data_IF_543766760611
#
_entry.id   IF_543766760611
#
_cell.length_a   1.000
_cell.length_b   1.000
_cell.length_c   1.000
_cell.angle_alpha   90.00
_cell.angle_beta   90.00
_cell.angle_gamma   90.00
#
_symmetry.space_group_name_H-M   'P 1'
#
loop_
_entity.id
_entity.type
_entity.pdbx_description
1 polymer ?
#
# COMPACT_ATOMS: atom_id res chain seq x y z
N UNK A 1 -12.03 14.78 -11.87
CA UNK A 1 -11.07 14.91 -13.18
C UNK A 1 -11.48 16.51 -13.18
N UNK A 2 -12.44 16.85 -13.27
CA UNK A 2 -12.54 18.89 -13.78
C UNK A 2 -12.07 19.89 -12.44
N UNK A 3 -11.91 18.58 -11.35
CA UNK A 3 -11.63 20.04 -10.02
C UNK A 3 -10.05 19.83 -10.03
N UNK A 4 -9.69 19.08 -10.90
CA UNK A 4 -7.78 18.77 -10.79
C UNK A 4 -7.45 19.44 -11.95
N UNK A 5 -7.75 19.92 -12.75
CA UNK A 5 -7.24 20.44 -13.74
C UNK A 5 -6.10 21.76 -14.15
N UNK A 6 -6.19 22.36 -12.96
CA UNK A 6 -4.99 23.87 -13.16
C UNK A 6 -4.06 22.88 -12.22
N UNK A 7 -3.89 21.12 -11.61
CA UNK A 7 -2.74 21.27 -10.99
C UNK A 7 -1.63 20.16 -11.50
N UNK A 8 -0.50 20.14 -11.39
CA UNK A 8 0.07 19.10 -12.08
C UNK A 8 -0.02 17.44 -11.85
N UNK A 9 -1.22 17.27 -12.27
CA UNK A 9 -1.45 15.64 -11.75
C UNK A 9 -1.89 15.12 -13.74
N UNK A 10 -0.94 14.11 -13.65
CA UNK A 10 -1.10 13.42 -14.98
C UNK A 10 -2.59 11.96 -14.87
N UNK A 11 -3.71 12.21 -15.21
CA UNK A 11 -4.43 11.23 -15.30
C UNK A 11 -3.86 9.95 -16.32
N UNK A 12 -4.42 8.68 -15.31
CA UNK A 12 -3.89 7.37 -16.22
C UNK A 12 -5.36 6.87 -15.72
N UNK A 13 -5.86 6.14 -17.11
CA UNK A 13 -7.08 5.18 -17.20
C UNK A 13 -6.88 3.44 -16.94
N UNK A 14 -7.36 3.11 -15.69
CA UNK A 14 -7.45 1.74 -15.71
C UNK A 14 -8.16 1.21 -16.62
N UNK A 15 -8.50 0.63 -18.04
CA UNK A 15 -9.59 0.36 -18.78
C UNK A 15 -10.20 -1.19 -17.79
N UNK A 16 -9.24 -2.12 -17.62
CA UNK A 16 -10.47 -3.02 -16.16
C UNK A 16 -9.55 -3.02 -15.17
N UNK A 17 -10.41 -3.48 -14.51
CA UNK A 17 -10.03 -3.80 -12.73
C UNK A 17 -9.30 -4.90 -12.36
N UNK A 18 -8.19 -5.31 -12.89
CA UNK A 18 -7.30 -6.44 -13.06
C UNK A 18 -6.43 -6.38 -11.66
N UNK A 19 -6.48 -5.40 -10.51
CA UNK A 19 -5.77 -5.00 -9.31
C UNK A 19 -4.92 -3.66 -8.89
N UNK A 20 -4.27 -3.68 -7.89
CA UNK A 20 -3.56 -2.77 -8.01
C UNK A 20 -2.41 -2.59 -8.38
N UNK A 21 -1.38 -4.01 -8.96
CA UNK A 21 -0.33 -4.04 -9.25
C UNK A 21 -0.59 -3.29 -10.96
N UNK A 22 -1.90 -3.85 -11.39
CA UNK A 22 -1.98 -3.39 -12.78
C UNK A 22 -2.63 -1.93 -12.96
N UNK A 23 -3.07 -1.49 -12.18
CA UNK A 23 -3.36 0.05 -11.98
C UNK A 23 -1.70 0.88 -11.69
N UNK A 24 -0.72 0.70 -10.76
CA UNK A 24 0.37 0.91 -11.46
C UNK A 24 1.08 0.73 -12.59
N UNK A 25 0.96 -0.69 -13.28
CA UNK A 25 1.57 -1.10 -14.41
C UNK A 25 0.74 0.21 -15.46
N UNK A 26 -0.39 0.54 -15.62
CA UNK A 26 -1.13 1.81 -16.26
C UNK A 26 0.03 2.69 -16.40
N UNK A 27 0.61 3.43 -15.26
CA UNK A 27 1.35 4.81 -14.53
C UNK A 27 2.65 4.62 -14.91
N UNK A 28 2.80 3.50 -15.63
CA UNK A 28 4.52 3.31 -15.68
C UNK A 28 5.14 4.31 -16.61
N UNK A 29 4.36 4.59 -17.68
CA UNK A 29 4.76 5.32 -18.80
C UNK A 29 4.93 6.68 -18.20
N UNK A 30 4.12 7.27 -17.29
CA UNK A 30 4.24 8.37 -16.74
C UNK A 30 5.52 8.67 -15.90
N UNK A 31 6.04 7.59 -15.11
CA UNK A 31 6.95 7.18 -14.73
C UNK A 31 8.44 7.50 -15.15
N UNK A 32 8.27 7.06 -16.83
CA UNK A 32 9.59 7.00 -17.28
C UNK A 32 10.60 7.76 -17.40
N UNK A 33 10.78 8.72 -17.05
CA UNK A 33 11.99 9.14 -17.03
C UNK A 33 12.35 10.53 -15.68
N UNK A 34 10.80 9.43 -14.61
CA UNK A 34 11.75 9.67 -12.98
C UNK A 34 12.54 8.82 -12.81
N UNK A 35 13.75 9.48 -11.37
CA UNK A 35 14.10 8.73 -10.77
C UNK A 35 14.03 9.41 -9.51
N UNK A 36 13.68 8.31 -8.66
CA UNK A 36 13.71 8.52 -7.77
C UNK A 36 12.58 7.47 -6.67
N UNK A 37 12.03 7.88 -5.38
CA UNK A 37 10.87 7.19 -4.89
C UNK A 37 9.56 7.54 -4.94
N UNK A 38 8.61 6.80 -5.14
CA UNK A 38 7.49 6.58 -5.87
C UNK A 38 6.52 6.45 -4.22
N UNK A 39 5.66 7.52 -3.69
CA UNK A 39 4.73 7.44 -3.03
C UNK A 39 3.36 6.85 -3.32
N UNK A 40 3.11 5.62 -3.56
CA UNK A 40 1.83 4.84 -3.76
C UNK A 40 0.75 5.09 -2.40
N UNK A 41 -0.58 5.56 -2.61
CA UNK A 41 -1.40 5.93 -1.53
C UNK A 41 -2.75 5.41 -2.43
N UNK A 42 -3.82 4.91 -1.39
CA UNK A 42 -5.22 3.97 -1.74
C UNK A 42 -5.81 5.49 -1.80
N UNK A 43 -6.73 5.55 -2.48
CA UNK A 43 -8.06 6.67 -2.55
C UNK A 43 -9.26 6.39 -1.87
N UNK A 44 -8.92 5.41 -1.05
CA UNK A 44 -9.94 5.27 -0.12
C UNK A 44 -9.58 5.60 1.55
N UNK A 45 -8.24 5.96 1.59
CA UNK A 45 -7.82 6.23 2.84
C UNK A 45 -7.34 7.60 3.10
N UNK A 46 -8.29 8.38 3.54
CA UNK A 46 -8.57 10.03 3.46
C UNK A 46 -7.71 10.63 5.21
N UNK A 47 -8.02 9.54 5.98
CA UNK A 47 -7.50 10.29 7.05
C UNK A 47 -5.86 10.26 7.17
N UNK A 48 -5.13 9.83 6.53
CA UNK A 48 -3.96 9.56 6.55
C UNK A 48 -3.00 11.24 7.12
N UNK A 49 -2.13 11.37 7.83
CA UNK A 49 -1.93 12.63 8.16
C UNK A 49 -0.52 13.11 7.60
N UNK A 50 -0.55 14.03 7.05
CA UNK A 50 0.85 14.82 6.19
C UNK A 50 1.74 14.21 6.48
N UNK A 51 2.11 14.55 8.06
CA UNK A 51 3.29 14.00 9.24
C UNK A 51 3.43 12.48 9.44
N UNK A 52 2.37 11.47 9.15
CA UNK A 52 2.92 10.67 9.25
C UNK A 52 3.59 9.61 7.99
N UNK A 53 3.18 10.46 6.84
CA UNK A 53 3.49 10.74 5.14
C UNK A 53 5.33 11.02 5.39
N UNK A 54 5.51 12.22 5.65
CA UNK A 54 6.85 12.49 6.39
C UNK A 54 7.72 11.52 6.97
N UNK A 55 7.39 10.89 8.07
CA UNK A 55 7.92 10.69 8.72
C UNK A 55 7.96 9.24 8.51
N UNK A 56 6.93 8.34 7.00
CA UNK A 56 7.20 6.97 6.61
C UNK A 56 8.35 7.73 5.42
N UNK A 57 8.24 8.41 4.66
CA UNK A 57 9.59 8.89 3.77
C UNK A 57 10.87 8.90 4.30
N UNK A 58 10.82 9.83 5.73
CA UNK A 58 12.38 9.59 5.72
C UNK A 58 12.73 8.49 7.12
N UNK A 59 11.71 7.53 6.79
CA UNK A 59 11.86 6.26 7.56
C UNK A 59 12.03 4.82 6.54
N UNK A 60 11.77 5.44 5.18
CA UNK A 60 12.21 4.65 4.02
C UNK A 60 13.65 5.10 3.65
N UNK A 61 14.04 6.37 3.69
CA UNK A 61 15.35 6.97 3.29
C UNK A 61 16.43 6.12 4.19
N UNK A 62 16.23 6.12 5.30
CA UNK A 62 16.96 6.10 6.68
C UNK A 62 17.37 4.24 6.34
N UNK A 63 16.71 3.69 6.02
CA UNK A 63 16.70 2.11 6.40
C UNK A 63 17.17 2.00 4.52
N UNK A 64 17.38 3.44 3.72
CA UNK A 64 17.98 2.68 2.48
C UNK A 64 17.15 1.55 1.84
N UNK A 65 15.84 1.90 1.82
CA UNK A 65 14.81 0.50 1.72
C UNK A 65 14.90 0.95 -0.08
N UNK A 66 14.38 0.12 -0.66
CA UNK A 66 13.71 -0.35 -2.21
C UNK A 66 12.51 -0.51 -2.16
N UNK A 67 11.81 -0.69 -1.13
CA UNK A 67 10.60 -0.79 -1.18
C UNK A 67 9.78 -0.85 0.60
N UNK A 68 9.10 0.14 1.18
CA UNK A 68 8.32 0.08 2.26
C UNK A 68 6.96 -0.14 2.04
N UNK A 69 6.18 -0.30 3.55
CA UNK A 69 5.03 0.14 3.28
C UNK A 69 4.83 0.42 4.73
N UNK A 70 3.40 1.26 4.86
CA UNK A 70 2.57 1.18 6.22
C UNK A 70 2.02 0.20 6.86
N UNK A 71 2.20 -0.62 8.18
CA UNK A 71 1.52 -1.50 8.84
C UNK A 71 0.73 -0.72 10.30
N UNK A 72 -0.33 -0.98 10.70
CA UNK A 72 -0.80 -1.26 11.90
C UNK A 72 -1.26 -2.01 12.30
N UNK A 73 -1.92 -2.72 14.10
CA UNK A 73 -2.34 -3.60 14.71
C UNK A 73 -3.97 -3.28 14.34
N UNK A 74 -4.81 -3.93 14.15
CA UNK A 74 -5.90 -3.61 13.95
C UNK A 74 -6.75 -5.33 15.29
N UNK A 75 -7.67 -4.64 15.98
CA UNK A 75 -8.26 -5.87 16.74
C UNK A 75 -9.42 -6.44 16.09
N UNK A 76 -9.99 -6.34 14.83
CA UNK A 76 -10.13 -7.24 13.80
C UNK A 76 -9.95 -6.29 12.49
N UNK A 77 -8.98 -7.61 11.86
CA UNK A 77 -7.83 -7.27 11.22
C UNK A 77 -8.79 -7.91 9.64
N UNK A 78 -9.72 -8.38 10.22
CA UNK A 78 -11.02 -8.98 8.76
C UNK A 78 -10.79 -7.81 7.33
N UNK A 79 -10.90 -8.31 6.18
CA UNK A 79 -10.71 -7.93 4.73
C UNK A 79 -9.48 -7.51 4.68
N UNK A 80 -8.51 -6.90 5.58
CA UNK A 80 -7.17 -6.54 5.04
C UNK A 80 -5.90 -7.30 4.66
N UNK A 81 -5.03 -6.88 3.97
CA UNK A 81 -4.16 -8.42 3.80
C UNK A 81 -2.88 -8.43 5.59
N UNK A 82 -2.64 -9.51 5.46
CA UNK A 82 -1.62 -9.60 6.27
C UNK A 82 -0.35 -8.88 6.36
N UNK A 83 0.30 -8.52 6.98
CA UNK A 83 2.23 -8.53 7.50
C UNK A 83 2.40 -9.64 8.04
N UNK A 84 3.35 -10.46 7.47
CA UNK A 84 3.99 -12.02 7.68
C UNK A 84 5.09 -11.53 8.06
N UNK A 85 6.13 -11.66 9.11
CA UNK A 85 7.41 -11.26 9.48
C UNK A 85 7.62 -12.63 9.79
N UNK A 86 9.78 -12.40 9.83
CA UNK A 86 10.60 -13.52 10.39
C UNK A 86 11.44 -12.65 11.24
N UNK A 87 10.87 -13.10 12.52
CA UNK A 87 11.61 -12.17 13.80
C UNK A 87 10.69 -10.69 14.19
N UNK A 88 11.66 -10.07 14.84
CA UNK A 88 11.18 -8.88 14.94
C UNK A 88 10.56 -7.77 13.85
N UNK A 89 11.42 -7.72 13.17
CA UNK A 89 10.86 -6.93 12.07
C UNK A 89 11.61 -7.02 11.01
N UNK A 90 11.59 -7.86 10.35
CA UNK A 90 11.85 -8.51 9.09
C UNK A 90 10.66 -8.55 8.53
N UNK A 91 10.52 -8.19 7.04
CA UNK A 91 8.90 -8.63 5.95
C UNK A 91 9.62 -10.18 5.15
N UNK A 92 8.74 -10.53 5.59
CA UNK A 92 8.60 -12.22 5.03
C UNK A 92 7.62 -12.67 3.70
N UNK A 93 6.78 -12.04 4.21
CA UNK A 93 5.49 -11.86 2.87
C UNK A 93 4.36 -10.82 3.64
N UNK A 94 3.37 -10.37 2.34
CA UNK A 94 2.10 -9.38 2.66
C UNK A 94 1.14 -10.94 2.01
N UNK A 95 0.14 -10.91 2.69
CA UNK A 95 -1.22 -12.23 2.13
C UNK A 95 -2.05 -11.56 2.28
N UNK A 96 -2.90 -11.34 1.19
CA UNK A 96 -4.20 -11.21 1.37
C UNK A 96 -5.39 -11.76 2.16
N UNK A 97 -6.47 -11.32 2.60
CA UNK A 97 -7.19 -11.93 3.45
C UNK A 97 -7.76 -13.09 3.18
N UNK A 98 -8.32 -13.00 1.69
CA UNK A 98 -8.75 -14.21 0.90
C UNK A 98 -7.93 -15.54 0.92
N UNK A 99 -6.58 -15.35 0.21
CA UNK A 99 -5.36 -15.96 0.48
C UNK A 99 -5.21 -16.79 2.09
N UNK A 100 -5.16 -15.74 2.63
CA UNK A 100 -4.56 -16.29 4.03
C UNK A 100 -5.39 -17.08 4.74
N UNK A 101 -4.05 -18.42 5.14
CA UNK A 101 -4.88 -19.64 6.10
C UNK A 101 -5.03 -19.11 7.81
N UNK A 102 -5.61 -19.63 8.12
CA UNK A 102 -6.02 -19.89 9.70
C UNK A 102 -5.06 -18.89 10.69
N UNK A 103 -3.89 -19.73 11.09
CA UNK A 103 -2.77 -18.84 11.07
C UNK A 103 -2.49 -17.04 10.56
N UNK A 104 -2.04 -17.34 9.22
CA UNK A 104 -2.48 -15.85 8.98
C UNK A 104 -2.71 -14.92 9.17
N UNK A 105 -4.72 -15.40 9.38
CA UNK A 105 -5.83 -14.61 9.55
C UNK A 105 -5.39 -14.37 11.14
N UNK A 106 -5.04 -15.20 11.62
CA UNK A 106 -4.90 -14.77 13.36
C UNK A 106 -3.68 -13.36 13.56
N UNK A 107 -2.98 -13.58 12.55
CA UNK A 107 -2.13 -12.19 12.95
C UNK A 107 -2.42 -10.64 12.35
N UNK A 108 -2.79 -10.02 13.81
CA UNK A 108 -3.35 -8.82 13.69
C UNK A 108 -2.63 -7.78 13.20
N UNK A 109 -1.23 -7.73 12.45
CA UNK A 109 -0.45 -6.40 11.75
C UNK A 109 -0.96 -6.43 10.64
N UNK A 110 -1.47 -5.42 10.14
CA UNK A 110 -2.19 -5.36 8.74
C UNK A 110 -1.61 -4.17 7.65
N UNK A 111 -1.40 -4.73 6.22
CA UNK A 111 -1.45 -3.52 5.40
C UNK A 111 -2.26 -2.68 4.86
N UNK A 112 -1.80 -1.69 5.13
CA UNK A 112 -2.60 -0.29 5.10
C UNK A 112 -2.62 -0.14 3.29
N UNK A 113 -1.76 -0.54 2.49
CA UNK A 113 -2.04 -0.51 1.00
C UNK A 113 -1.11 1.37 0.72
N UNK A 114 -0.63 1.44 2.00
CA UNK A 114 0.08 2.75 1.82
C UNK A 114 1.99 2.13 1.30
N UNK A 115 2.52 2.90 0.13
CA UNK A 115 3.78 2.18 0.22
C UNK A 115 4.69 3.27 -0.52
N UNK A 116 6.12 2.76 -0.38
CA UNK A 116 7.17 4.09 -1.35
C UNK A 116 8.06 2.54 -1.71
N UNK A 117 8.49 2.97 -3.11
CA UNK A 117 9.07 2.23 -4.28
C UNK A 117 10.03 3.07 -4.66
N UNK A 118 11.03 2.31 -4.71
CA UNK A 118 12.00 3.07 -5.90
C UNK A 118 11.51 2.95 -7.14
N UNK A 119 11.68 4.09 -7.93
CA UNK A 119 10.77 4.01 -9.45
C UNK A 119 11.69 2.73 -10.12
N UNK A 120 13.17 2.53 -10.17
CA UNK A 120 13.64 1.42 -11.14
C UNK A 120 12.75 0.01 -10.33
N UNK A 121 12.43 -0.05 -8.86
CA UNK A 121 11.55 -1.60 -8.61
C UNK A 121 10.37 -1.40 -9.19
N UNK A 122 9.56 -0.21 -9.21
CA UNK A 122 8.71 -0.19 -10.12
C UNK A 122 8.42 -0.78 -11.67
N UNK A 123 9.26 -0.08 -12.04
CA UNK A 123 9.65 -0.55 -13.69
C UNK A 123 10.17 -1.95 -14.09
N UNK A 124 10.81 -2.47 -13.34
CA UNK A 124 11.47 -3.47 -13.63
C UNK A 124 10.29 -4.98 -12.94
N UNK A 125 10.07 -4.81 -11.30
CA UNK A 125 9.42 -5.29 -10.86
C UNK A 125 7.87 -5.62 -11.05
N UNK A 126 6.86 -4.74 -11.44
CA UNK A 126 5.39 -4.39 -11.84
C UNK A 126 5.14 -5.56 -12.42
N UNK A 127 6.22 -5.86 -13.87
CA UNK A 127 5.93 -6.69 -14.50
C UNK A 127 5.91 -8.24 -14.53
N UNK A 128 6.45 -8.40 -13.46
CA UNK A 128 6.40 -10.02 -12.84
C UNK A 128 5.35 -10.68 -12.44
N UNK A 129 4.55 -9.61 -11.68
CA UNK A 129 3.67 -9.54 -10.57
C UNK A 129 2.61 -10.42 -11.42
N UNK A 130 2.14 -11.66 -10.64
CA UNK A 130 1.35 -13.03 -11.63
C UNK A 130 -0.36 -12.57 -10.51
N UNK A 131 -1.30 -13.37 -11.23
CA UNK A 131 -2.84 -13.21 -10.71
C UNK A 131 -3.13 -14.21 -10.59
N UNK A 132 -2.17 -15.49 -10.11
CA UNK A 132 -2.55 -16.84 -9.36
C UNK A 132 -2.87 -16.52 -8.08
N UNK A 133 -3.65 -15.88 -7.56
CA UNK A 133 -4.88 -15.77 -6.27
C UNK A 133 -6.31 -16.16 -6.62
N UNK A 134 -6.76 -16.20 -5.21
CA UNK A 134 -8.60 -16.55 -5.66
C UNK A 134 -9.30 -15.35 -5.97
N UNK A 135 -9.26 -14.01 -6.15
CA UNK A 135 -9.32 -13.20 -6.69
C UNK A 135 -8.68 -12.91 -8.59
N UNK A 136 -8.18 -14.08 -8.82
CA UNK A 136 -7.27 -13.91 -10.02
C UNK A 136 -6.96 -12.17 -10.16
N UNK A 137 -6.43 -11.31 -9.54
CA UNK A 137 -5.49 -9.69 -9.41
C UNK A 137 -4.63 -9.97 -9.15
N UNK A 138 -4.33 -8.78 -10.05
CA UNK A 138 -2.68 -8.32 -9.69
C UNK A 138 -2.17 -7.73 -8.25
N UNK A 139 -1.81 -8.39 -7.53
CA UNK A 139 -2.11 -7.78 -5.95
C UNK A 139 -0.42 -6.94 -5.84
N UNK A 140 -0.31 -5.68 -5.44
CA UNK A 140 0.79 -4.88 -5.59
C UNK A 140 1.41 -5.14 -4.54
N UNK A 141 1.16 -5.63 -3.44
CA UNK A 141 2.19 -6.23 -2.55
C UNK A 141 3.00 -7.43 -2.79
N UNK A 142 2.67 -7.89 -3.39
CA UNK A 142 3.83 -9.14 -4.55
C UNK A 142 4.72 -9.17 -4.83
N UNK A 143 5.00 -7.73 -5.02
CA UNK A 143 6.29 -6.92 -5.69
C UNK A 143 7.26 -6.99 -4.58
N UNK A 144 6.84 -7.14 -3.20
CA UNK A 144 8.16 -7.13 -2.02
C UNK A 144 8.36 -9.01 -2.21
N UNK A 145 7.87 -9.90 -2.37
CA UNK A 145 8.53 -11.11 -3.24
C UNK A 145 9.74 -10.97 -3.89
N UNK A 146 9.72 -9.78 -4.58
CA UNK A 146 10.63 -9.38 -6.05
C UNK A 146 11.95 -8.75 -5.39
N UNK A 147 11.85 -8.11 -3.93
CA UNK A 147 13.00 -7.32 -3.99
C UNK A 147 13.33 -8.27 -2.37
N UNK A 148 15.01 -7.73 -2.14
CA UNK A 148 15.71 -8.42 -1.45
C UNK A 148 15.35 -7.78 0.18
N UNK A 149 14.81 -9.03 1.21
CA UNK A 149 14.54 -8.64 2.23
C UNK A 149 15.35 -7.66 2.98
N UNK A 150 16.31 -7.63 3.25
CA UNK A 150 17.19 -6.69 4.09
C UNK A 150 16.87 -5.22 3.08
N UNK A 151 16.36 -4.89 1.84
CA UNK A 151 16.22 -3.64 1.28
C UNK A 151 14.29 -3.63 1.55
N UNK A 152 14.20 -4.64 2.31
CA UNK A 152 12.49 -3.64 2.80
C UNK A 152 12.26 -2.91 3.84
N UNK A 153 10.97 -2.76 4.28
CA UNK A 153 11.28 -1.88 5.26
C UNK A 153 9.62 -1.50 5.87
N UNK A 154 9.34 -1.74 6.92
CA UNK A 154 8.00 -1.76 7.65
C UNK A 154 8.08 -0.59 8.94
N UNK A 155 7.05 0.70 8.75
CA UNK A 155 6.50 1.57 9.18
C UNK A 155 5.85 1.41 9.58
N UNK A 156 5.79 0.98 10.71
CA UNK A 156 4.01 0.54 11.84
C UNK A 156 4.04 2.17 12.53
N UNK A 157 2.36 2.28 12.16
CA UNK A 157 2.08 3.30 12.98
C UNK A 157 1.05 2.64 14.04
N UNK A 158 0.86 3.99 15.17
CA UNK A 158 -0.12 3.71 16.06
C UNK A 158 -1.20 3.91 16.14
N UNK A 159 -1.46 4.51 15.47
CA UNK A 159 -3.04 5.43 14.89
C UNK A 159 -3.79 4.57 14.54
N UNK A 160 -4.48 3.50 13.97
CA UNK A 160 -5.16 2.84 13.10
C UNK A 160 -5.81 3.43 12.40
N UNK A 161 -6.82 4.52 13.04
CA UNK A 161 -7.66 5.57 11.75
C UNK A 161 -7.20 6.01 10.74
N UNK A 162 -5.65 6.43 11.03
CA UNK A 162 -5.13 6.88 10.03
C UNK A 162 -5.04 6.36 8.77
N UNK A 163 -5.63 4.98 8.75
CA UNK A 163 -5.23 4.17 7.77
C UNK A 163 -6.79 2.91 7.51
N UNK A 164 -7.54 3.74 8.01
CA UNK A 164 -9.31 3.25 8.04
C UNK A 164 -10.01 4.14 6.40
N UNK A 165 -9.94 2.69 5.85
CA UNK A 165 -10.70 2.65 4.28
C UNK A 165 -12.25 3.02 4.32
N UNK A 166 -12.64 3.93 3.72
CA UNK A 166 -13.93 3.83 3.02
C UNK A 166 -14.02 3.10 2.15
N UNK A 167 -15.43 2.46 2.33
CA UNK A 167 -15.65 1.34 1.65
C UNK A 167 -17.42 1.62 1.45
N UNK A 168 -18.32 1.96 2.49
CA UNK A 168 -19.57 2.18 2.89
C UNK A 168 -19.48 3.51 3.20
N UNK A 169 -21.26 3.97 2.77
CA UNK A 169 -21.76 5.18 3.51
C UNK A 169 -22.03 5.25 4.82
N UNK A 170 -21.68 4.09 5.47
CA UNK A 170 -21.79 4.32 7.29
C UNK A 170 -20.40 4.55 7.90
N UNK A 171 -19.15 3.60 7.21
CA UNK A 171 -17.97 4.17 7.48
C UNK A 171 -17.52 5.77 7.10
N UNK A 172 -17.97 6.43 5.82
CA UNK A 172 -17.80 7.70 5.96
C UNK A 172 -18.54 8.37 7.22
N UNK A 173 -19.68 8.48 7.26
CA UNK A 173 -20.03 8.60 8.31
C UNK A 173 -19.61 9.13 9.87
N UNK A 174 -19.25 7.61 10.32
CA UNK A 174 -18.41 7.36 11.23
C UNK A 174 -16.99 7.92 11.45
N UNK A 175 -16.01 8.39 9.93
CA UNK A 175 -15.14 9.04 10.14
C UNK A 175 -15.15 10.61 10.30
N UNK A 176 -16.31 11.31 9.55
CA UNK A 176 -16.82 12.49 9.59
C UNK A 176 -17.16 12.68 11.55
N UNK A 177 -17.52 11.98 11.97
CA UNK A 177 -17.54 12.03 13.31
C UNK A 177 -16.52 12.15 13.81
N UNK A 178 -15.81 11.48 13.75
CA UNK A 178 -13.98 11.96 14.33
C UNK A 178 -13.49 13.11 14.10
N UNK A 179 -14.01 13.56 12.99
CA UNK A 179 -13.28 14.73 12.76
C UNK A 179 -13.70 15.89 12.80
N UNK A 180 -15.32 16.26 13.46
CA UNK A 180 -15.65 17.14 14.03
C UNK A 180 -15.67 17.46 15.22
N UNK A 181 -14.51 16.79 15.91
CA UNK A 181 -13.90 16.83 17.05
C UNK A 181 -13.10 17.88 17.20
#
# INVERSE_FOLDING_TARGET
>A
IDQFKNNDVVFVEQKKLLGTADAIKNCLSALKNFDGNVLILSGDVPMIKADTLMNFFNHHNTHKALGSLISTNLEDPAGYGRVIKKGANQLSEIIEHKDANQEQRAVREINSGIYIFDSTVLADKIPLIKNDNIQKEYYLPDIFNFIEKHKTSIYKIKDSNEISGINTVEQLKELEALTTK
#
